data_IF_768493943103
#
_entry.id   IF_768493943103
#
_cell.length_a   1.000
_cell.length_b   1.000
_cell.length_c   1.000
_cell.angle_alpha   90.00
_cell.angle_beta   90.00
_cell.angle_gamma   90.00
#
_symmetry.space_group_name_H-M   'P 1'
#
loop_
_entity.id
_entity.type
_entity.pdbx_description
1 polymer ?
#
# COMPACT_ATOMS: atom_id res chain seq x y z
N UNK A 1 -12.15 -43.00 -6.59
CA UNK A 1 -11.83 -41.72 -5.81
C UNK A 1 -10.34 -41.97 -6.21
N UNK A 2 -10.17 -40.81 -7.61
CA UNK A 2 -8.75 -41.21 -7.59
C UNK A 2 -7.65 -39.98 -6.66
N UNK A 3 -7.15 -40.08 -5.91
CA UNK A 3 -6.55 -39.54 -4.75
C UNK A 3 -5.71 -37.83 -5.59
N UNK A 4 -5.92 -37.91 -6.72
CA UNK A 4 -6.32 -36.25 -7.32
C UNK A 4 -6.78 -35.63 -7.11
N UNK A 5 -7.72 -36.31 -7.77
CA UNK A 5 -9.31 -35.50 -7.48
C UNK A 5 -9.77 -35.16 -5.77
N UNK A 6 -9.30 -35.95 -5.07
CA UNK A 6 -9.49 -35.38 -3.63
C UNK A 6 -8.40 -34.30 -2.98
N UNK A 7 -7.48 -34.39 -3.70
CA UNK A 7 -6.30 -33.17 -3.09
C UNK A 7 -7.05 -32.05 -3.92
N UNK A 8 -7.75 -31.72 -4.75
CA UNK A 8 -7.76 -31.01 -5.88
C UNK A 8 -9.19 -29.99 -4.99
N UNK A 9 -10.49 -30.80 -4.31
CA UNK A 9 -11.78 -30.94 -3.52
C UNK A 9 -10.92 -30.22 -2.53
N UNK A 10 -10.22 -30.93 -1.56
CA UNK A 10 -9.40 -30.27 -0.42
C UNK A 10 -8.83 -29.19 -0.70
N UNK A 11 -7.90 -28.48 -1.86
CA UNK A 11 -7.36 -27.22 -2.18
C UNK A 11 -8.88 -26.26 -2.37
N UNK A 12 -9.62 -26.57 -2.72
CA UNK A 12 -10.75 -25.70 -3.28
C UNK A 12 -11.52 -25.65 -1.86
N UNK A 13 -12.01 -26.44 -1.15
CA UNK A 13 -12.70 -26.12 0.48
C UNK A 13 -11.91 -24.96 1.37
N UNK A 14 -10.40 -25.70 1.41
CA UNK A 14 -9.49 -24.57 1.70
C UNK A 14 -9.95 -23.26 1.52
N UNK A 15 -9.73 -22.63 -0.29
CA UNK A 15 -9.86 -21.85 -0.50
C UNK A 15 -10.49 -20.84 -0.62
N UNK A 16 -11.81 -21.75 -0.25
CA UNK A 16 -13.46 -20.97 0.01
C UNK A 16 -13.17 -20.11 1.34
N UNK A 17 -12.19 -20.89 1.99
CA UNK A 17 -12.43 -20.36 3.58
C UNK A 17 -11.07 -19.67 4.38
N UNK A 18 -10.19 -18.80 3.06
CA UNK A 18 -9.62 -17.96 3.13
C UNK A 18 -9.82 -16.59 3.14
N UNK A 19 -9.71 -15.91 4.02
CA UNK A 19 -9.85 -14.42 4.03
C UNK A 19 -8.84 -13.33 3.67
N UNK A 20 -7.66 -14.16 2.40
CA UNK A 20 -6.58 -13.13 2.13
C UNK A 20 -7.10 -14.25 0.46
N UNK A 21 -6.34 -12.85 -0.17
CA UNK A 21 -6.30 -12.95 -1.75
C UNK A 21 -5.59 -14.33 -2.17
N UNK A 22 -6.24 -15.36 -2.94
CA UNK A 22 -5.46 -16.60 -3.34
C UNK A 22 -4.07 -16.61 -2.64
N UNK A 23 -3.64 -17.61 -1.80
CA UNK A 23 -2.49 -17.82 -1.22
C UNK A 23 -1.89 -18.81 -2.49
N UNK A 24 -0.60 -18.89 -2.45
CA UNK A 24 0.10 -19.87 -3.46
C UNK A 24 -0.22 -21.46 -2.76
N UNK A 25 -0.61 -22.42 -3.62
CA UNK A 25 -1.28 -23.56 -3.68
C UNK A 25 -0.17 -24.53 -2.55
N UNK A 26 0.88 -24.30 -2.70
CA UNK A 26 2.29 -24.86 -1.97
C UNK A 26 1.92 -24.84 -0.51
N UNK A 27 1.43 -23.47 0.06
CA UNK A 27 1.02 -23.56 0.85
C UNK A 27 0.00 -23.82 1.37
N UNK A 28 -0.86 -23.97 0.94
CA UNK A 28 -2.31 -24.47 1.14
C UNK A 28 -2.31 -26.02 1.65
N UNK A 29 -1.30 -26.74 0.34
CA UNK A 29 -0.48 -28.21 0.59
C UNK A 29 0.05 -28.41 1.71
N UNK A 30 0.74 -27.53 2.21
CA UNK A 30 1.63 -27.73 3.37
C UNK A 30 0.86 -27.31 4.58
N UNK A 31 0.26 -26.90 4.80
CA UNK A 31 -1.14 -26.79 5.54
C UNK A 31 -1.79 -28.06 5.99
N UNK A 32 -2.37 -28.40 4.97
CA UNK A 32 -3.04 -29.66 4.75
C UNK A 32 -2.49 -30.59 5.45
N UNK A 33 -0.53 -30.84 4.93
CA UNK A 33 -0.28 -32.00 5.61
C UNK A 33 0.04 -31.48 7.09
N UNK A 34 -0.15 -30.48 7.35
CA UNK A 34 0.65 -30.71 8.62
C UNK A 34 -1.10 -30.86 9.79
N UNK A 35 -2.17 -30.28 8.97
CA UNK A 35 -3.33 -30.71 9.68
C UNK A 35 -4.11 -31.99 9.38
N UNK A 36 -3.47 -33.05 8.72
CA UNK A 36 -3.40 -34.11 8.33
C UNK A 36 -4.96 -34.54 7.56
N UNK A 37 -5.34 -33.05 6.81
CA UNK A 37 -6.07 -33.13 6.00
C UNK A 37 -7.11 -32.44 6.21
N UNK A 38 -7.44 -31.96 7.89
CA UNK A 38 -8.49 -31.31 8.07
C UNK A 38 -8.44 -29.38 7.50
N UNK A 39 -9.48 -29.37 6.97
CA UNK A 39 -9.64 -28.12 6.04
C UNK A 39 -10.06 -26.97 7.24
N UNK A 40 -10.22 -26.79 8.27
CA UNK A 40 -10.90 -25.87 8.79
C UNK A 40 -9.44 -25.35 9.27
N UNK A 41 -8.69 -26.55 9.90
CA UNK A 41 -7.46 -26.34 10.71
C UNK A 41 -6.44 -25.40 9.75
N UNK A 42 -5.97 -25.78 8.41
CA UNK A 42 -5.39 -25.76 7.29
C UNK A 42 -5.78 -24.43 7.15
N UNK A 43 -6.66 -23.92 6.96
CA UNK A 43 -7.54 -22.76 6.54
C UNK A 43 -7.09 -21.47 7.87
N UNK A 44 -7.72 -21.88 9.11
CA UNK A 44 -7.39 -20.85 10.18
C UNK A 44 -5.90 -20.32 10.40
N UNK A 45 -4.70 -21.57 10.33
CA UNK A 45 -3.17 -21.62 9.92
C UNK A 45 -2.60 -20.49 9.24
N UNK A 46 -3.70 -20.75 7.54
CA UNK A 46 -3.28 -19.57 6.75
C UNK A 46 -3.70 -18.24 6.41
N UNK A 47 -5.15 -18.13 7.80
CA UNK A 47 -5.85 -16.87 7.90
C UNK A 47 -4.75 -16.10 9.06
N UNK A 48 -4.00 -16.84 9.54
CA UNK A 48 -3.44 -16.06 11.16
C UNK A 48 -1.90 -16.08 10.40
N UNK A 49 -1.23 -16.52 9.59
CA UNK A 49 -0.04 -16.24 8.88
C UNK A 49 0.54 -15.32 8.05
N UNK A 50 -0.88 -14.41 6.97
CA UNK A 50 -0.57 -13.55 6.43
C UNK A 50 -0.88 -12.09 7.48
N UNK A 51 -1.36 -12.23 8.67
CA UNK A 51 -1.68 -11.56 10.15
C UNK A 51 -0.17 -11.29 10.46
N UNK A 52 0.60 -12.21 10.80
CA UNK A 52 1.83 -11.94 11.29
C UNK A 52 3.11 -11.22 10.32
N UNK A 53 2.63 -11.59 9.17
CA UNK A 53 3.19 -10.74 7.94
C UNK A 53 3.21 -9.06 7.61
N UNK A 54 1.98 -9.17 7.74
CA UNK A 54 1.11 -7.82 7.43
C UNK A 54 1.22 -7.13 8.23
N UNK A 55 1.70 -7.40 10.02
CA UNK A 55 1.97 -6.79 10.95
C UNK A 55 3.43 -6.11 10.84
N UNK A 56 4.19 -7.07 10.40
CA UNK A 56 5.49 -6.65 10.04
C UNK A 56 5.53 -5.48 8.74
N UNK A 57 5.12 -5.27 7.96
CA UNK A 57 4.94 -4.52 7.15
C UNK A 57 4.44 -3.21 7.81
N UNK A 58 3.89 -3.19 9.13
CA UNK A 58 3.21 -1.98 9.77
C UNK A 58 3.86 -0.48 10.85
N UNK A 59 5.20 -0.96 10.88
CA UNK A 59 6.66 -0.20 10.66
C UNK A 59 6.77 0.48 10.48
N UNK A 60 6.30 1.83 9.71
CA UNK A 60 6.81 2.81 9.13
C UNK A 60 8.03 2.98 9.02
N UNK A 61 8.79 3.78 8.73
CA UNK A 61 10.70 3.93 8.32
C UNK A 61 10.22 5.61 8.94
N UNK A 62 10.37 5.82 9.04
CA UNK A 62 11.10 7.27 10.17
C UNK A 62 10.57 8.34 9.07
N UNK A 63 9.68 8.92 9.80
CA UNK A 63 9.15 10.54 9.18
C UNK A 63 10.22 10.86 8.17
N UNK A 64 9.81 11.42 7.30
CA UNK A 64 9.87 11.99 6.10
C UNK A 64 8.49 12.88 5.85
N UNK A 65 8.08 14.23 5.91
CA UNK A 65 7.26 15.25 6.19
C UNK A 65 6.63 14.95 4.80
N UNK A 66 5.82 14.03 4.07
CA UNK A 66 5.03 13.97 2.98
C UNK A 66 3.89 15.43 2.41
N UNK A 67 4.39 16.10 2.01
CA UNK A 67 3.16 17.39 1.98
C UNK A 67 1.74 16.80 2.25
N UNK A 68 1.09 17.18 2.56
CA UNK A 68 -0.67 16.41 2.60
C UNK A 68 -0.83 16.13 0.83
N UNK A 69 -0.96 14.94 0.75
CA UNK A 69 -1.65 14.32 -0.86
C UNK A 69 -2.57 14.47 -0.62
N UNK A 70 -3.33 15.54 -0.95
CA UNK A 70 -5.10 15.82 -0.72
C UNK A 70 -5.38 15.11 -2.00
N UNK A 71 -6.53 14.48 -1.60
CA UNK A 71 -7.66 14.08 -3.42
C UNK A 71 -7.12 15.33 -4.55
N UNK A 72 -7.27 16.80 -4.02
CA UNK A 72 -7.25 17.15 -5.04
C UNK A 72 -5.73 17.32 -5.66
N UNK A 73 -4.86 16.65 -5.72
CA UNK A 73 -4.05 16.18 -6.81
C UNK A 73 -4.28 15.44 -7.82
N UNK A 74 -4.84 14.27 -7.66
CA UNK A 74 -5.46 13.43 -8.19
C UNK A 74 -6.44 14.05 -9.13
N UNK A 75 -7.85 14.59 -8.72
CA UNK A 75 -8.67 15.24 -9.55
C UNK A 75 -8.32 16.47 -10.74
N UNK A 76 -6.82 16.85 -10.14
CA UNK A 76 -6.56 17.58 -11.40
C UNK A 76 -6.09 16.80 -12.61
N UNK A 77 -7.22 17.37 -13.83
CA UNK A 77 -6.00 16.71 -15.11
C UNK A 77 -4.56 17.68 -15.60
N UNK A 78 -3.95 16.92 -15.89
CA UNK A 78 -2.91 17.80 -16.27
C UNK A 78 -3.16 18.47 -17.79
N UNK A 79 -3.60 19.65 -17.27
CA UNK A 79 -3.99 20.79 -18.35
C UNK A 79 -2.76 21.65 -18.17
N UNK A 80 -2.17 21.20 -19.60
CA UNK A 80 -0.83 21.87 -19.59
C UNK A 80 -1.45 23.87 -20.33
N UNK A 81 -0.79 24.33 -20.54
CA UNK A 81 -1.79 25.97 -20.55
C UNK A 81 -2.42 26.89 -19.93
N UNK A 82 -1.99 27.30 -19.07
CA UNK A 82 -1.55 28.77 -19.63
C UNK A 82 -1.51 29.88 -17.83
N UNK A 83 -0.09 29.83 -17.81
CA UNK A 83 0.49 30.70 -16.86
C UNK A 83 0.45 31.89 -17.82
N UNK A 84 -0.55 32.92 -18.17
CA UNK A 84 -0.47 33.59 -18.72
C UNK A 84 -0.81 34.54 -17.03
N UNK A 85 0.43 35.04 -16.05
CA UNK A 85 0.21 35.44 -15.36
C UNK A 85 0.77 37.05 -15.38
N UNK A 86 0.59 37.79 -16.28
CA UNK A 86 1.01 38.97 -16.08
C UNK A 86 1.92 39.85 -15.06
N UNK A 87 2.99 40.09 -14.83
CA UNK A 87 2.97 40.66 -13.42
C UNK A 87 4.84 41.30 -13.82
N UNK A 88 4.48 42.02 -14.37
CA UNK A 88 6.20 42.67 -14.79
C UNK A 88 6.98 43.28 -13.82
N UNK A 89 8.09 43.04 -14.38
CA UNK A 89 9.31 43.33 -13.60
C UNK A 89 10.16 44.65 -13.27
N UNK A 90 9.88 45.14 -11.90
CA UNK A 90 10.24 46.38 -11.77
C UNK A 90 11.32 46.66 -11.02
N UNK A 91 12.21 46.81 -11.20
CA UNK A 91 13.50 47.99 -11.55
C UNK A 91 14.05 48.31 -10.02
N UNK A 92 15.33 47.83 -10.21
CA UNK A 92 16.53 48.56 -8.71
C UNK A 92 15.95 50.14 -9.05
N UNK A 93 15.94 50.85 -7.47
CA UNK A 93 16.43 51.91 -6.97
C UNK A 93 17.62 51.14 -5.91
N UNK A 94 19.03 51.74 -6.17
CA UNK A 94 20.17 52.04 -5.16
C UNK A 94 19.84 53.28 -4.70
N UNK A 95 20.31 54.35 -4.02
CA UNK A 95 20.07 55.58 -3.43
C UNK A 95 19.54 55.19 -2.12
N UNK A 96 20.46 55.77 -0.78
CA UNK A 96 21.30 56.00 0.01
C UNK A 96 21.09 57.48 0.22
N UNK A 97 20.91 58.13 1.83
CA UNK A 97 21.02 59.25 2.37
C UNK A 97 20.31 58.28 3.77
N UNK A 98 21.29 58.67 4.91
CA UNK A 98 22.11 59.91 5.53
C UNK A 98 21.16 60.67 6.47
N UNK A 99 21.87 60.60 7.58
CA UNK A 99 21.11 61.87 8.37
C UNK A 99 20.77 61.67 10.37
N UNK A 100 21.85 61.46 10.86
CA UNK A 100 22.57 61.66 11.92
C UNK A 100 21.30 62.06 13.20
N UNK A 101 21.77 61.78 14.41
CA UNK A 101 21.80 62.42 15.92
C UNK A 101 20.63 62.57 16.52
N UNK A 102 20.20 61.52 17.55
CA UNK A 102 19.75 62.22 18.99
C UNK A 102 20.07 61.50 20.62
#
# INVERSE_FOLDING_TARGET
>A
MDAAEDTETLIALVSSLLTIPVPHQSLILDSLVQCNGDVQAAADIINNTDRKDKERQRTPPSRRKRRAFDLDGWLKPFSMADSNAEGTPDRKKRVKEDVDDA
#
